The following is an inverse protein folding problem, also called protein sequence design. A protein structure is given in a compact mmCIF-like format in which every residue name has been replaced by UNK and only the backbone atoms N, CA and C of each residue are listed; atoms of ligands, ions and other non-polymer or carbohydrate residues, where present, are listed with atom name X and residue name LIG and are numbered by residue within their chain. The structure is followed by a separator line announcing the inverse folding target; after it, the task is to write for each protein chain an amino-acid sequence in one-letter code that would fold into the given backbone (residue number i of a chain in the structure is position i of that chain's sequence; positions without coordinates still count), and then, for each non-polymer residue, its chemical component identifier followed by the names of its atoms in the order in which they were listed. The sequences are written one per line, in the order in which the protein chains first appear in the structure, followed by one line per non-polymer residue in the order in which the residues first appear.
data_IF_210491740360
#
_entry.id   IF_210491740360
#
_cell.length_a   1.000
_cell.length_b   1.000
_cell.length_c   1.000
_cell.angle_alpha   90.00
_cell.angle_beta   90.00
_cell.angle_gamma   90.00
#
_symmetry.space_group_name_H-M   'P 1'
#
loop_
_entity.id
_entity.type
_entity.pdbx_description
1 polymer ?
#
# COMPACT_ATOMS: atom_id res chain seq x y z
N UNK A 1 -11.02 -18.41 -12.70
CA UNK A 1 -10.80 -17.02 -12.97
C UNK A 1 -10.94 -16.51 -11.30
N UNK A 2 -10.17 -16.45 -10.55
CA UNK A 2 -10.44 -16.13 -9.08
C UNK A 2 -10.71 -14.73 -8.92
N UNK A 3 -11.85 -14.00 -7.96
CA UNK A 3 -11.59 -12.49 -7.98
C UNK A 3 -11.27 -12.40 -6.54
N UNK A 4 -10.34 -11.06 -6.23
CA UNK A 4 -9.96 -11.01 -4.40
C UNK A 4 -10.73 -9.26 -4.78
N UNK A 5 -11.38 -8.85 -4.00
CA UNK A 5 -11.33 -7.56 -3.65
C UNK A 5 -10.62 -7.17 -2.57
N UNK A 6 -10.41 -5.64 -2.80
CA UNK A 6 -9.24 -4.85 -1.66
C UNK A 6 -10.14 -3.87 -1.40
N UNK A 7 -10.42 -4.10 0.33
CA UNK A 7 -11.02 -3.03 0.74
C UNK A 7 -10.02 -1.64 1.17
N UNK A 8 -9.65 -0.80 1.21
CA UNK A 8 -8.85 0.30 1.65
C UNK A 8 -9.47 1.34 2.63
N UNK A 9 -10.44 1.44 3.71
CA UNK A 9 -11.78 2.19 4.00
C UNK A 9 -11.15 3.80 4.51
N UNK A 10 -9.37 3.89 4.22
CA UNK A 10 -8.95 5.11 5.01
C UNK A 10 -9.08 6.49 4.22
N UNK A 11 -8.33 5.42 2.86
CA UNK A 11 -8.49 6.91 1.57
C UNK A 11 -8.71 5.93 0.45
N UNK A 12 -9.52 6.92 -0.40
CA UNK A 12 -9.59 6.27 -2.17
C UNK A 12 -8.38 6.14 -2.60
N UNK A 13 -6.91 7.29 -2.22
CA UNK A 13 -6.10 7.24 -3.49
C UNK A 13 -5.52 5.79 -2.78
N UNK A 14 -5.58 5.88 -1.16
CA UNK A 14 -4.38 4.32 -0.84
C UNK A 14 -4.89 3.21 -1.96
N UNK A 15 -6.45 3.17 -1.43
CA UNK A 15 -7.32 2.37 -2.33
C UNK A 15 -6.73 1.81 -4.00
N UNK A 16 -6.60 2.79 -4.56
CA UNK A 16 -5.88 2.83 -5.95
C UNK A 16 -4.70 2.79 -6.07
N UNK A 17 -3.77 3.09 -4.94
CA UNK A 17 -2.17 2.30 -4.81
C UNK A 17 -2.51 0.81 -4.62
N UNK A 18 -3.11 0.69 -3.73
CA UNK A 18 -2.94 -1.02 -3.06
C UNK A 18 -3.41 -1.58 -4.07
N UNK A 19 -4.28 -1.60 -5.13
CA UNK A 19 -4.79 -2.02 -6.51
C UNK A 19 -4.12 -1.80 -7.35
N UNK A 20 -3.16 -1.05 -7.81
CA UNK A 20 -2.08 -1.19 -8.69
C UNK A 20 -1.27 -1.98 -7.73
N UNK A 21 -0.85 -2.16 -6.86
CA UNK A 21 0.11 -3.10 -6.41
C UNK A 21 0.02 -4.54 -6.99
N UNK A 22 -1.46 -4.75 -6.11
CA UNK A 22 -1.88 -6.03 -6.50
C UNK A 22 -2.07 -6.61 -7.87
N UNK A 23 -2.75 -5.26 -8.59
CA UNK A 23 -2.14 -6.03 -10.19
C UNK A 23 -1.25 -6.56 -10.81
N UNK A 24 0.18 -5.70 -10.31
CA UNK A 24 1.25 -5.69 -10.40
C UNK A 24 1.88 -7.11 -10.39
N UNK A 25 1.05 -7.38 -8.77
CA UNK A 25 1.86 -8.84 -7.54
C UNK A 25 1.29 -9.72 -8.70
N UNK A 26 -0.40 -9.75 -9.29
CA UNK A 26 -1.14 -10.93 -9.89
C UNK A 26 -0.18 -11.46 -11.52
N UNK A 27 0.37 -10.19 -12.29
CA UNK A 27 1.45 -10.16 -13.39
C UNK A 27 2.33 -10.51 -12.91
N UNK A 28 2.85 -10.86 -11.85
CA UNK A 28 4.58 -11.20 -11.64
C UNK A 28 4.04 -12.30 -11.13
N UNK A 29 3.67 -13.21 -10.57
CA UNK A 29 3.20 -14.34 -10.16
C UNK A 29 2.68 -15.51 -11.31
N UNK A 30 2.01 -14.87 -12.34
CA UNK A 30 1.07 -15.32 -13.51
C UNK A 30 0.31 -15.62 -12.82
N UNK A 31 -0.98 -15.40 -12.20
CA UNK A 31 -1.56 -16.00 -11.39
C UNK A 31 -3.40 -15.51 -12.18
N UNK A 32 -4.21 -16.21 -12.43
CA UNK A 32 -5.17 -16.24 -12.79
C UNK A 32 -6.78 -15.18 -11.76
N UNK A 33 -6.11 -14.16 -11.48
CA UNK A 33 -6.76 -13.41 -10.28
C UNK A 33 -7.57 -12.04 -11.02
N UNK A 34 -8.83 -11.68 -10.47
CA UNK A 34 -8.67 -10.51 -10.95
C UNK A 34 -9.17 -9.92 -9.77
N UNK A 35 -8.11 -8.64 -10.02
CA UNK A 35 -8.82 -7.72 -8.62
C UNK A 35 -9.91 -6.62 -8.57
N UNK A 36 -10.38 -6.50 -8.01
CA UNK A 36 -11.49 -5.36 -7.58
C UNK A 36 -10.96 -4.93 -6.87
N UNK A 37 -11.79 -3.58 -6.47
CA UNK A 37 -11.51 -2.65 -5.36
C UNK A 37 -13.20 -1.34 -5.02
N UNK A 38 -13.11 -1.69 -3.47
CA UNK A 38 -14.12 -0.55 -2.83
C UNK A 38 -13.67 0.55 -2.44
N UNK A 39 -14.24 1.34 -2.44
CA UNK A 39 -14.04 3.01 -1.86
C UNK A 39 -14.47 3.25 -0.44
N UNK A 40 -13.97 4.41 -0.13
CA UNK A 40 -14.22 4.91 1.05
C UNK A 40 -15.52 5.28 1.87
N UNK A 41 -16.11 5.70 0.15
CA UNK A 41 -17.71 5.93 0.26
C UNK A 41 -18.30 5.00 0.50
N UNK A 42 -18.12 3.61 0.17
CA UNK A 42 -18.64 2.47 -0.04
C UNK A 42 -18.93 1.81 1.59
N UNK A 43 -17.50 1.87 2.15
CA UNK A 43 -17.31 1.85 3.45
C UNK A 43 -17.99 2.50 4.45
N UNK A 44 -18.13 3.63 4.39
CA UNK A 44 -18.75 4.57 5.32
C UNK A 44 -20.17 4.30 4.83
N UNK A 45 -20.90 4.09 3.77
CA UNK A 45 -22.20 3.72 3.41
C UNK A 45 -22.58 2.38 4.12
N UNK A 46 -21.80 1.53 4.18
CA UNK A 46 -22.31 0.28 4.64
C UNK A 46 -22.16 0.23 6.16
N UNK A 47 -21.01 1.09 6.44
CA UNK A 47 -21.51 1.13 8.33
C UNK A 47 -22.45 2.01 8.61
N UNK A 48 -23.15 3.28 8.23
CA UNK A 48 -24.20 3.99 8.20
C UNK A 48 -25.42 3.52 8.19
N UNK A 49 -25.86 1.90 7.29
CA UNK A 49 -27.08 1.15 7.50
C UNK A 49 -27.10 0.71 9.04
N UNK A 50 -28.24 1.78 9.35
CA UNK A 50 -29.15 1.28 10.71
C UNK A 50 -29.20 -0.13 10.93
N UNK A 51 -29.22 -1.22 11.71
CA UNK A 51 -29.63 -2.64 12.12
C UNK A 51 -27.91 -3.11 12.58
N UNK A 52 -26.81 -3.18 13.16
CA UNK A 52 -26.11 -3.71 13.71
C UNK A 52 -24.55 -3.91 12.36
N UNK A 53 -25.14 -4.88 11.58
CA UNK A 53 -24.44 -5.14 10.31
C UNK A 53 -24.50 -5.01 9.10
N UNK A 54 -24.39 -3.36 8.82
CA UNK A 54 -23.98 -2.97 7.80
C UNK A 54 -22.91 -3.48 7.37
N UNK A 55 -21.76 -3.28 7.71
CA UNK A 55 -20.62 -3.59 7.20
C UNK A 55 -20.33 -5.33 6.78
N UNK A 56 -21.09 -6.15 7.42
CA UNK A 56 -20.97 -7.77 7.12
C UNK A 56 -21.99 -7.93 5.93
N UNK A 57 -22.86 -7.16 5.86
CA UNK A 57 -23.98 -7.39 4.85
C UNK A 57 -23.21 -6.65 3.80
N UNK A 58 -22.33 -5.60 3.41
CA UNK A 58 -21.85 -5.56 2.60
C UNK A 58 -21.00 -6.54 2.14
N UNK A 59 -19.72 -7.05 2.89
CA UNK A 59 -18.50 -8.32 2.77
C UNK A 59 -19.58 -9.26 2.53
N UNK A 60 -20.62 -9.86 2.87
CA UNK A 60 -21.41 -10.96 2.56
C UNK A 60 -22.06 -10.68 0.67
N UNK A 61 -21.90 -9.62 0.37
CA UNK A 61 -22.65 -9.39 -1.01
C UNK A 61 -20.97 -9.33 -2.14
N UNK A 62 -20.27 -8.89 -1.31
CA UNK A 62 -19.14 -8.90 -1.98
C UNK A 62 -18.24 -10.08 -2.29
N UNK A 63 -18.82 -11.32 -1.69
CA UNK A 63 -18.37 -12.48 -1.37
C UNK A 63 -18.94 -13.42 -2.39
N UNK A 64 -20.22 -12.97 -3.03
CA UNK A 64 -20.80 -13.30 -4.20
C UNK A 64 -20.25 -13.76 -5.59
N UNK A 65 -19.60 -12.59 -5.50
CA UNK A 65 -18.71 -12.53 -6.76
C UNK A 65 -17.12 -12.66 -6.17
N UNK A 66 -16.56 -12.90 -5.18
CA UNK A 66 -15.10 -12.42 -4.95
C UNK A 66 -15.26 -14.05 -3.99
N UNK A 67 -13.79 -14.50 -4.06
CA UNK A 67 -13.14 -15.96 -3.13
C UNK A 67 -13.11 -14.85 -2.27
N UNK A 68 -12.08 -13.47 -1.94
CA UNK A 68 -11.70 -13.50 -0.65
C UNK A 68 -12.46 -11.85 -0.90
N UNK A 69 -12.28 -11.31 0.20
CA UNK A 69 -12.26 -9.75 0.29
C UNK A 69 -11.16 -9.64 1.52
N UNK A 70 -10.10 -8.32 1.37
CA UNK A 70 -8.87 -8.55 1.58
C UNK A 70 -9.10 -6.27 2.40
N UNK A 71 -9.31 -6.69 3.44
CA UNK A 71 -9.05 -5.10 4.29
C UNK A 71 -8.00 -4.60 4.20
N UNK A 72 -7.57 -3.36 4.16
CA UNK A 72 -5.85 -3.27 4.50
C UNK A 72 -6.01 -1.37 5.25
N UNK A 73 -5.51 -1.73 6.26
CA UNK A 73 -5.56 -0.34 7.26
C UNK A 73 -3.82 0.24 7.43
N UNK A 74 -3.77 1.31 7.78
CA UNK A 74 -2.03 1.91 8.01
C UNK A 74 -2.39 0.90 9.43
N UNK A 75 -1.17 0.78 10.16
CA UNK A 75 -0.82 0.13 11.24
C UNK A 75 -0.60 1.26 11.70
N UNK A 76 -1.46 1.86 13.12
CA UNK A 76 -1.30 2.73 14.08
C UNK A 76 0.20 2.03 14.89
N UNK A 77 0.68 3.42 15.90
CA UNK A 77 1.95 3.05 16.30
C UNK A 77 1.22 2.36 17.75
N UNK A 78 1.97 1.77 17.94
CA UNK A 78 1.35 0.68 19.38
C UNK A 78 0.71 0.97 20.47
N UNK A 79 0.73 1.80 20.91
CA UNK A 79 -0.21 3.06 21.41
C UNK A 79 -1.24 3.32 21.22
N UNK A 80 -1.63 4.07 20.57
CA UNK A 80 -2.88 4.55 19.17
C UNK A 80 -3.57 2.99 19.17
N UNK A 81 -2.99 2.05 18.62
CA UNK A 81 -3.52 0.67 18.64
C UNK A 81 -4.21 0.12 19.83
N UNK A 82 -3.29 0.05 20.58
CA UNK A 82 -3.79 -0.58 22.00
C UNK A 82 -4.90 0.80 22.68
N UNK A 83 -5.26 1.69 22.40
CA UNK A 83 -6.17 2.52 22.75
C UNK A 83 -7.42 2.43 21.36
N UNK A 84 -7.25 1.99 20.23
CA UNK A 84 -8.25 2.33 19.35
C UNK A 84 -9.21 0.60 19.40
N UNK A 85 -8.19 -0.34 19.89
CA UNK A 85 -8.73 -1.84 20.41
C UNK A 85 -9.87 -1.63 21.41
N UNK A 86 -9.51 -0.57 22.52
CA UNK A 86 -10.56 -0.49 23.80
C UNK A 86 -11.53 0.20 23.19
N UNK A 87 -11.91 0.92 21.59
CA UNK A 87 -12.99 1.84 21.47
C UNK A 87 -13.78 0.72 21.19
N UNK A 88 -14.89 0.06 21.38
CA UNK A 88 -15.63 -0.96 20.63
C UNK A 88 -16.17 -0.65 19.08
N UNK A 89 -16.28 0.59 18.93
CA UNK A 89 -16.68 1.07 17.86
C UNK A 89 -16.10 1.38 16.49
N UNK A 90 -14.49 1.52 17.37
CA UNK A 90 -13.30 1.90 16.28
C UNK A 90 -13.44 0.88 14.76
N UNK A 91 -12.74 1.45 13.28
CA UNK A 91 -12.40 0.87 12.45
C UNK A 91 -12.13 -0.69 12.38
N UNK A 92 -11.06 -0.70 13.12
CA UNK A 92 -10.28 -1.67 13.06
C UNK A 92 -11.72 -2.99 14.47
N UNK A 93 -12.09 -2.57 14.96
CA UNK A 93 -13.35 -3.66 15.87
C UNK A 93 -14.30 -3.81 15.10
N UNK A 94 -14.54 -2.25 14.04
CA UNK A 94 -15.62 -3.55 13.38
C UNK A 94 -15.10 -4.02 12.30
N UNK A 95 -13.85 -4.06 11.68
CA UNK A 95 -13.32 -4.81 10.75
C UNK A 95 -13.20 -5.86 11.25
N UNK A 96 -12.48 -6.47 12.06
CA UNK A 96 -12.14 -7.80 13.27
C UNK A 96 -13.50 -8.59 12.97
N UNK A 97 -14.40 -8.11 14.01
CA UNK A 97 -15.75 -8.86 13.92
C UNK A 97 -16.75 -9.35 12.98
N UNK A 98 -16.04 -8.13 11.42
CA UNK A 98 -16.14 -9.33 10.31
C UNK A 98 -15.80 -10.41 9.73
N UNK A 99 -14.30 -9.98 9.76
CA UNK A 99 -13.23 -10.95 9.84
C UNK A 99 -13.58 -12.37 10.31
N UNK A 100 -13.63 -12.12 11.90
CA UNK A 100 -14.26 -13.53 12.84
C UNK A 100 -15.19 -14.32 12.15
N UNK A 101 -15.92 -13.32 11.82
CA UNK A 101 -17.72 -13.94 11.06
C UNK A 101 -17.77 -14.57 9.95
N UNK A 102 -16.55 -14.16 9.20
CA UNK A 102 -16.34 -14.46 7.52
C UNK A 102 -15.84 -16.24 7.50
N UNK A 103 -15.07 -16.74 8.35
CA UNK A 103 -14.52 -17.90 8.34
C UNK A 103 -13.74 -18.14 7.59
N UNK A 104 -12.65 -17.07 7.10
CA UNK A 104 -11.25 -16.91 6.43
C UNK A 104 -11.26 -16.52 5.06
N UNK A 105 -12.51 -15.91 4.85
CA UNK A 105 -13.43 -15.53 3.31
C UNK A 105 -13.25 -14.05 3.95
N UNK A 106 -12.63 -13.70 4.55
CA UNK A 106 -12.26 -11.90 4.22
C UNK A 106 -10.87 -11.69 5.36
N UNK A 107 -9.93 -11.26 5.31
CA UNK A 107 -8.85 -10.61 5.99
C UNK A 107 -8.58 -9.60 6.40
N UNK A 108 -7.96 -8.75 6.94
CA UNK A 108 -7.50 -7.93 7.61
C UNK A 108 -5.91 -7.92 7.93
N UNK A 109 -4.97 -6.64 6.53
CA UNK A 109 -3.85 -6.75 6.93
C UNK A 109 -3.18 -5.63 7.40
N UNK A 110 -2.61 -5.19 8.06
CA UNK A 110 -1.66 -4.20 8.52
C UNK A 110 -0.60 -3.65 7.73
N UNK A 111 -1.00 -2.06 7.02
CA UNK A 111 0.22 -1.42 6.45
C UNK A 111 1.32 -0.99 7.65
N UNK A 112 2.22 -1.63 7.51
CA UNK A 112 3.53 -1.13 8.46
C UNK A 112 4.51 0.41 8.01
N UNK A 113 4.66 0.91 8.54
CA UNK A 113 4.97 2.13 8.27
C UNK A 113 4.17 2.68 6.86
N UNK A 114 2.69 2.76 7.00
CA UNK A 114 2.44 3.05 6.36
C UNK A 114 2.20 3.37 4.74
N UNK A 115 1.57 3.24 4.12
CA UNK A 115 1.56 3.21 2.16
C UNK A 115 2.81 3.09 1.49
N UNK A 116 3.89 4.84 2.14
CA UNK A 116 4.63 4.76 1.69
C UNK A 116 5.66 4.16 2.03
N UNK A 117 5.79 3.28 3.03
CA UNK A 117 6.57 1.92 2.98
C UNK A 117 6.29 0.78 1.78
N UNK A 118 5.56 1.05 1.39
CA UNK A 118 5.48 -0.28 0.06
C UNK A 118 5.55 0.64 -0.96
N UNK A 119 5.80 2.10 -1.24
CA UNK A 119 6.17 2.33 -2.38
C UNK A 119 7.85 2.59 -2.34
N UNK A 120 8.25 2.36 -0.94
CA UNK A 120 9.89 2.69 -1.06
C UNK A 120 10.30 1.01 -1.36
N UNK A 121 9.94 0.34 -1.68
CA UNK A 121 10.47 -1.04 -1.99
C UNK A 121 11.54 -0.95 -3.47
N UNK A 122 10.85 0.12 -4.00
CA UNK A 122 11.25 0.33 -5.31
C UNK A 122 11.23 1.87 -5.67
N UNK A 123 13.13 2.04 -5.51
CA UNK A 123 13.71 3.74 -5.34
C UNK A 123 13.91 3.98 -6.61
N UNK A 124 13.81 2.79 -7.41
CA UNK A 124 14.20 3.21 -8.89
C UNK A 124 12.48 3.29 -9.54
N UNK A 125 11.72 2.76 -9.44
CA UNK A 125 10.57 2.77 -9.79
C UNK A 125 10.07 4.72 -9.27
N UNK A 126 10.45 4.59 -7.99
CA UNK A 126 10.20 6.30 -7.90
C UNK A 126 10.96 7.47 -8.51
N UNK A 127 12.47 6.63 -8.96
CA UNK A 127 13.22 7.88 -10.01
C UNK A 127 12.51 7.90 -10.94
N UNK A 128 11.94 6.67 -11.75
CA UNK A 128 11.12 6.71 -13.08
C UNK A 128 10.03 7.68 -13.06
N UNK A 129 9.39 8.09 -12.07
CA UNK A 129 7.78 8.37 -11.88
C UNK A 129 8.54 10.25 -11.74
N UNK A 130 9.04 10.65 -10.99
CA UNK A 130 10.24 11.96 -11.31
C UNK A 130 11.06 12.04 -12.20
N UNK A 131 11.42 11.78 -12.82
CA UNK A 131 11.76 11.65 -14.17
C UNK A 131 11.34 11.62 -15.37
N UNK A 132 9.60 11.40 -15.03
CA UNK A 132 9.37 11.29 -16.51
C UNK A 132 9.30 10.61 -17.56
N UNK A 133 10.43 9.45 -17.14
CA UNK A 133 11.36 8.17 -18.61
C UNK A 133 11.42 7.31 -17.66
N UNK A 134 10.64 6.26 -18.38
CA UNK A 134 11.02 5.09 -18.38
C UNK A 134 12.81 4.25 -18.47
N UNK A 135 13.04 5.17 -19.30
CA UNK A 135 15.05 4.36 -19.68
C UNK A 135 15.81 5.16 -18.39
N UNK A 136 15.06 5.69 -17.45
CA UNK A 136 15.76 5.44 -16.89
C UNK A 136 15.75 4.54 -15.82
N UNK A 137 15.57 3.20 -15.65
CA UNK A 137 15.90 2.23 -15.18
C UNK A 137 16.91 1.83 -15.49
N UNK A 138 17.53 1.62 -16.92
CA UNK A 138 18.68 1.19 -17.64
C UNK A 138 19.72 2.09 -17.30
N UNK A 139 19.35 3.90 -17.30
CA UNK A 139 20.24 4.66 -16.63
C UNK A 139 21.42 4.26 -15.51
N UNK A 140 22.74 3.93 -15.70
CA UNK A 140 23.76 3.24 -14.30
C UNK A 140 23.73 4.77 -13.34
N UNK A 141 23.63 5.90 -13.83
CA UNK A 141 23.56 7.31 -12.83
C UNK A 141 22.45 6.71 -11.63
N UNK A 142 21.01 6.83 -12.58
CA UNK A 142 19.69 6.70 -11.97
C UNK A 142 19.79 5.34 -10.78
N UNK A 143 20.56 4.10 -11.45
CA UNK A 143 20.72 2.88 -10.64
C UNK A 143 21.92 3.48 -9.84
N UNK A 144 22.27 3.60 -9.67
CA UNK A 144 23.48 3.82 -8.51
C UNK A 144 22.84 4.84 -7.78
N UNK A 145 22.03 6.09 -7.66
CA UNK A 145 21.09 6.58 -7.32
C UNK A 145 20.46 6.12 -6.33
N UNK A 146 19.83 5.64 -7.02
CA UNK A 146 18.28 4.50 -6.60
C UNK A 146 19.21 3.80 -5.37
N UNK A 147 19.80 2.91 -5.44
CA UNK A 147 20.60 1.98 -4.68
C UNK A 147 20.81 2.95 -3.46
N UNK A 148 21.90 3.68 -3.52
CA UNK A 148 22.38 5.23 -2.48
C UNK A 148 21.09 4.62 -1.37
N UNK A 149 20.00 4.93 -1.69
CA UNK A 149 18.45 5.62 -0.89
C UNK A 149 17.71 4.22 -0.66
N UNK A 150 18.12 2.93 -1.36
CA UNK A 150 17.51 2.10 -0.92
C UNK A 150 17.22 1.20 0.00
N UNK A 151 16.62 1.58 1.15
CA UNK A 151 16.61 1.16 2.46
C UNK A 151 16.37 -0.67 2.81
N UNK A 152 16.95 -1.74 3.15
CA UNK A 152 16.70 -2.62 2.92
C UNK A 152 15.25 -3.40 3.58
N UNK A 153 14.88 -3.42 4.84
CA UNK A 153 13.24 -3.62 4.87
C UNK A 153 12.75 -1.88 5.53
N UNK A 154 11.29 -1.72 4.65
CA UNK A 154 10.89 -0.61 4.69
C UNK A 154 9.84 -0.37 5.81
N UNK A 155 9.85 -1.71 6.47
CA UNK A 155 8.90 -1.53 7.26
C UNK A 155 9.50 -1.43 8.69
N UNK A 156 10.84 -1.20 8.96
CA UNK A 156 11.78 -0.59 9.81
C UNK A 156 11.66 0.69 9.41
N UNK A 157 11.43 1.35 8.42
CA UNK A 157 11.89 2.98 8.53
C UNK A 157 11.17 3.36 9.59
N UNK A 158 11.66 3.45 11.18
CA UNK A 158 10.48 3.91 12.26
C UNK A 158 11.90 4.80 12.88
N UNK A 159 11.20 5.74 13.85
CA UNK A 159 11.86 6.72 14.43
C UNK A 159 13.21 6.77 14.76
N UNK A 160 14.31 7.00 13.95
CA UNK A 160 15.59 6.83 14.73
C UNK A 160 16.09 7.96 15.90
N UNK A 161 15.25 9.25 16.38
CA UNK A 161 15.57 10.26 17.26
C UNK A 161 14.25 10.39 17.02
N UNK A 162 14.11 11.11 18.39
CA UNK A 162 12.51 11.63 19.08
C UNK A 162 12.30 12.97 18.30
N UNK A 163 11.06 12.90 17.38
CA UNK A 163 11.26 14.04 16.20
C UNK A 163 11.58 13.93 14.99
N UNK A 164 11.28 12.21 14.35
CA UNK A 164 11.92 12.38 13.10
C UNK A 164 10.95 11.40 12.49
N UNK A 165 10.62 11.38 11.10
CA UNK A 165 11.51 10.91 9.91
C UNK A 165 10.27 9.36 9.39
N UNK A 166 9.38 9.41 9.94
CA UNK A 166 8.47 8.19 9.26
C UNK A 166 8.54 7.79 7.42
N UNK A 167 7.89 6.28 6.86
CA UNK A 167 8.23 6.30 5.68
C UNK A 167 8.13 7.57 4.95
N UNK A 168 6.74 8.59 5.10
CA UNK A 168 6.50 9.18 4.37
C UNK A 168 7.16 10.13 4.44
N UNK A 169 7.73 10.92 5.89
CA UNK A 169 8.96 12.31 5.78
C UNK A 169 10.13 11.68 5.01
N UNK A 170 10.39 10.05 5.09
CA UNK A 170 11.59 9.34 3.68
C UNK A 170 11.85 9.75 2.77
N UNK A 171 10.18 9.54 1.95
CA UNK A 171 9.53 9.45 0.38
C UNK A 171 9.91 11.10 0.60
N UNK A 172 8.81 11.91 1.13
CA UNK A 172 8.90 13.22 0.61
C UNK A 172 10.24 13.87 0.80
N UNK A 173 11.63 13.18 1.63
CA UNK A 173 13.13 14.03 1.42
C UNK A 173 13.44 12.97 0.41
N UNK A 174 13.53 11.61 0.33
CA UNK A 174 14.32 10.95 -1.27
C UNK A 174 13.58 11.54 -2.48
N UNK A 175 12.43 12.12 -2.69
CA UNK A 175 11.59 13.22 -3.67
C UNK A 175 12.70 14.30 -3.49
N UNK A 176 12.85 14.88 -3.19
CA UNK A 176 13.36 16.23 -2.97
C UNK A 176 14.80 16.09 -3.80
N UNK A 177 15.34 14.80 -3.06
CA UNK A 177 16.96 14.74 -3.29
C UNK A 177 16.77 14.56 -5.12
N UNK A 178 15.62 13.32 -5.58
CA UNK A 178 15.43 13.07 -6.85
C UNK A 178 15.25 14.79 -7.93
N UNK A 179 14.73 15.54 -7.18
CA UNK A 179 14.22 16.83 -8.25
C UNK A 179 15.43 17.47 -8.13
N UNK A 180 16.23 17.87 -7.28
CA UNK A 180 17.37 18.72 -7.21
C UNK A 180 18.21 17.82 -8.29
N UNK A 181 18.54 16.61 -8.09
CA UNK A 181 19.23 16.05 -9.18
C UNK A 181 19.03 15.91 -10.46
N UNK A 182 17.61 16.05 -10.66
CA UNK A 182 16.92 16.45 -12.03
C UNK A 182 17.51 18.00 -12.43
N UNK A 183 17.43 18.75 -11.33
CA UNK A 183 17.31 20.23 -11.45
C UNK A 183 18.49 20.93 -10.48
N UNK A 184 19.54 21.14 -10.80
CA UNK A 184 20.30 21.43 -9.40
C UNK A 184 20.32 23.15 -8.76
N UNK A 185 19.80 23.73 -9.96
CA UNK A 185 19.39 25.37 -9.62
C UNK A 185 17.74 25.82 -8.94
N UNK A 186 17.18 24.43 -8.98
CA UNK A 186 15.71 24.47 -8.69
C UNK A 186 15.96 24.82 -7.03
N UNK A 187 15.05 26.62 -6.77
CA UNK A 187 15.09 27.11 -5.63
C UNK A 187 14.10 25.89 -4.32
N UNK A 188 14.07 26.16 -3.22
CA UNK A 188 13.85 25.38 -2.07
C UNK A 188 12.24 25.71 -2.11
N UNK A 189 11.71 26.96 -2.96
CA UNK A 189 10.20 26.97 -2.86
C UNK A 189 9.43 26.18 -3.95
N UNK A 190 10.65 25.94 -5.17
CA UNK A 190 9.94 25.34 -6.37
C UNK A 190 10.02 23.45 -5.85
N UNK A 191 11.10 23.43 -5.24
CA UNK A 191 11.22 22.12 -4.88
C UNK A 191 10.47 21.37 -4.19
N UNK A 192 9.40 22.54 -3.12
CA UNK A 192 8.48 21.84 -2.15
C UNK A 192 7.00 21.87 -3.08
N UNK A 193 6.98 22.05 -3.86
CA UNK A 193 5.91 21.60 -5.00
C UNK A 193 6.17 20.89 -6.18
N UNK A 194 7.41 20.59 -5.81
CA UNK A 194 7.61 19.06 -6.84
C UNK A 194 8.02 18.22 -6.17
N UNK A 195 8.18 17.83 -5.11
CA UNK A 195 8.38 17.14 -3.93
C UNK A 195 6.87 15.88 -3.81
N UNK A 196 6.95 14.68 -3.59
CA UNK A 196 5.76 13.05 -3.37
C UNK A 196 4.68 14.06 -2.35
N UNK A 197 3.70 13.82 -2.92
CA UNK A 197 2.19 14.32 -2.47
C UNK A 197 1.72 12.93 -2.30
N UNK A 198 0.87 12.37 -1.04
CA UNK A 198 -0.04 10.80 -1.30
C UNK A 198 -0.93 11.17 -2.49
N UNK A 199 -1.38 12.37 -3.09
CA UNK A 199 -2.18 12.36 -4.20
C UNK A 199 -1.14 11.59 -5.41
N UNK A 200 -0.26 11.24 -5.27
CA UNK A 200 0.50 10.76 -6.16
C UNK A 200 0.70 9.40 -6.72
N UNK A 201 0.40 8.79 -5.01
CA UNK A 201 1.04 7.26 -4.59
C UNK A 201 0.68 6.14 -5.98
N UNK A 202 -0.46 6.70 -6.34
CA UNK A 202 -1.24 5.55 -7.43
C UNK A 202 -0.06 5.41 -8.52
N UNK A 203 -0.28 6.99 -8.97
CA UNK A 203 0.81 7.44 -9.87
C UNK A 203 2.73 6.78 -9.85
N UNK A 204 3.10 6.57 -8.43
CA UNK A 204 4.43 5.94 -7.81
C UNK A 204 4.34 4.59 -8.22
N UNK A 205 3.12 4.00 -7.70
CA UNK A 205 2.67 2.06 -7.65
C UNK A 205 3.11 2.09 -9.22
N UNK A 206 2.61 2.93 -10.28
CA UNK A 206 2.57 2.44 -11.63
C UNK A 206 3.73 2.41 -12.09
N UNK A 207 4.55 3.17 -11.78
CA UNK A 207 6.12 2.90 -12.15
C UNK A 207 6.90 1.63 -11.39
N UNK A 208 6.23 1.70 -10.15
CA UNK A 208 7.71 0.79 -8.98
C UNK A 208 7.48 -0.95 -10.46
N UNK A 209 8.48 -1.88 -10.06
CA UNK A 209 8.86 -2.70 -10.33
C UNK A 209 8.54 -4.05 -9.01
N UNK A 210 8.00 -5.19 -9.35
CA UNK A 210 7.46 -6.43 -8.52
C UNK A 210 8.27 -7.09 -8.61
N UNK A 211 9.18 -7.89 -7.72
CA UNK A 211 9.71 -8.89 -7.73
C UNK A 211 9.48 -9.20 -6.61
N UNK A 212 10.39 -10.99 -6.16
CA UNK A 212 10.85 -11.22 -5.40
C UNK A 212 11.50 -10.30 -4.14
N UNK A 213 12.97 -9.40 -4.67
CA UNK A 213 13.10 -9.59 -3.89
C UNK A 213 12.21 -7.74 -3.23
N UNK A 214 11.49 -7.03 -4.19
CA UNK A 214 11.04 -6.33 -3.72
C UNK A 214 9.92 -6.30 -2.84
N UNK A 215 9.11 -7.24 -3.24
CA UNK A 215 8.01 -8.00 -2.17
C UNK A 215 8.62 -8.19 -0.91
N UNK A 216 9.66 -8.68 -0.54
CA UNK A 216 10.76 -9.26 0.72
C UNK A 216 11.09 -8.36 1.30
N UNK A 217 10.81 -7.14 0.87
CA UNK A 217 11.86 -5.78 1.52
C UNK A 217 10.51 -5.25 2.46
N UNK A 218 9.22 -5.75 2.80
CA UNK A 218 7.95 -5.31 3.32
C UNK A 218 7.44 -6.63 3.93
N UNK A 219 7.33 -6.26 5.18
CA UNK A 219 6.48 -7.92 6.00
C UNK A 219 5.46 -7.97 5.19
N UNK A 220 4.89 -6.36 5.51
CA UNK A 220 3.25 -6.48 5.18
C UNK A 220 2.63 -6.88 3.75
N UNK A 221 3.96 -5.98 3.23
CA UNK A 221 3.35 -6.31 1.57
C UNK A 221 3.92 -7.81 0.86
N UNK A 222 4.70 -8.39 2.04
CA UNK A 222 4.94 -10.24 1.64
C UNK A 222 3.97 -10.85 1.96
N UNK A 223 2.93 -10.37 2.64
CA UNK A 223 1.90 -10.90 3.31
C UNK A 223 0.84 -11.07 2.98
N UNK A 224 0.63 -9.58 1.84
CA UNK A 224 -0.30 -9.11 0.84
C UNK A 224 0.27 -10.19 -0.23
N UNK A 225 1.23 -10.04 -0.54
CA UNK A 225 1.42 -10.56 -2.37
C UNK A 225 1.20 -12.29 -2.08
N UNK A 226 1.07 -12.95 -0.83
CA UNK A 226 0.79 -14.00 -0.85
C UNK A 226 -0.97 -14.59 -1.29
N UNK A 227 -1.47 -13.48 -0.68
CA UNK A 227 -2.79 -14.03 -1.38
C UNK A 227 -3.25 -14.52 -2.83
N UNK A 228 -2.34 -13.52 -3.80
CA UNK A 228 -2.17 -13.39 -4.91
C UNK A 228 -1.10 -14.26 -5.40
N UNK A 229 -0.48 -15.30 -4.68
CA UNK A 229 0.59 -15.98 -5.67
C UNK A 229 -0.45 -17.63 -6.11
N UNK A 230 -0.30 -18.03 -7.13
CA UNK A 230 -0.62 -19.29 -7.55
C UNK A 230 -0.29 -20.33 -6.86
N UNK A 231 -1.56 -20.59 -6.56
CA UNK A 231 -1.92 -22.01 -5.36
C UNK A 231 -1.27 -23.40 -6.68
N UNK A 232 -0.10 -23.79 -6.00
CA UNK A 232 0.17 -24.95 -7.03
C UNK A 232 -0.82 -26.06 -6.07
N UNK A 233 -1.61 -26.56 -6.91
CA UNK A 233 -2.08 -27.44 -6.85
C UNK A 233 -1.34 -28.75 -6.58
N UNK A 234 -1.14 -29.38 -5.47
CA UNK A 234 -0.75 -30.61 -5.18
C UNK A 234 -1.74 -31.48 -5.80
N UNK A 235 -1.53 -32.36 -6.84
CA UNK A 235 -2.22 -33.11 -7.12
C UNK A 235 -1.72 -34.19 -6.13
#
# INVERSE_FOLDING_TARGET
MTNILIWAPESDFDSKTVCCIAKKIVKYYDSNITVLDSSKVAFNQAIKKTGGDGLKKAVDIYLKNSELVIFLLDADGVQSQAQRLQEPNSLINRINRVVEQSQGKCLLILIRQELEAWLLVDCLGICCYFTKNLGTRNDPKWKNFAKKHQIGQTDLIIEAESGGKNAKEYLVNFSKDIVKKINPQLKDKDLKKQQYSENDSDKVAEKLEITDQTIARNNSLSEFAQHFKKKVDFN
#
